data_IF_017469437157
#
_entry.id   IF_017469437157
#
_cell.length_a   1.000
_cell.length_b   1.000
_cell.length_c   1.000
_cell.angle_alpha   90.00
_cell.angle_beta   90.00
_cell.angle_gamma   90.00
#
_symmetry.space_group_name_H-M   'P 1'
#
loop_
_entity.id
_entity.type
_entity.pdbx_description
1 polymer ?
#
# COMPACT_ATOMS: atom_id res chain seq x y z
N UNK A 1 -28.89 -6.49 -8.07
CA UNK A 1 -28.07 -5.61 -8.95
C UNK A 1 -29.18 -5.52 -10.16
N UNK A 2 -29.63 -4.44 -10.49
CA UNK A 2 -30.55 -4.13 -11.69
C UNK A 2 -29.79 -4.00 -12.78
N UNK A 3 -30.25 -5.02 -13.61
CA UNK A 3 -29.79 -4.98 -15.23
C UNK A 3 -29.76 -4.13 -15.97
N UNK A 4 -28.49 -3.66 -16.10
CA UNK A 4 -28.45 -2.14 -17.15
C UNK A 4 -28.69 -2.26 -18.44
N UNK A 5 -29.87 -1.99 -18.66
CA UNK A 5 -30.56 -1.80 -20.24
C UNK A 5 -29.69 -0.39 -20.97
N UNK A 6 -28.71 -1.09 -22.02
CA UNK A 6 -28.33 0.06 -22.85
C UNK A 6 -28.56 0.49 -23.37
N UNK A 7 -29.90 0.28 -24.13
CA UNK A 7 -31.03 0.88 -24.77
C UNK A 7 -31.90 2.13 -24.13
N UNK A 8 -31.53 2.03 -22.91
CA UNK A 8 -32.29 3.43 -21.89
C UNK A 8 -31.08 4.37 -21.18
N UNK A 9 -30.16 4.38 -21.74
CA UNK A 9 -29.12 5.15 -20.54
C UNK A 9 -29.78 6.99 -20.97
N UNK A 10 -29.06 7.45 -19.61
CA UNK A 10 -29.28 9.07 -19.53
C UNK A 10 -28.09 9.90 -20.08
N UNK A 11 -27.70 9.90 -21.14
CA UNK A 11 -26.74 10.62 -21.82
C UNK A 11 -26.30 12.37 -21.42
N UNK A 12 -25.39 12.25 -21.18
CA UNK A 12 -24.62 13.99 -21.03
C UNK A 12 -23.34 14.25 -22.23
N UNK A 13 -23.85 14.21 -23.34
CA UNK A 13 -23.41 14.64 -24.34
C UNK A 13 -22.48 16.01 -24.10
N UNK A 14 -22.53 17.49 -23.43
CA UNK A 14 -22.02 18.65 -23.65
C UNK A 14 -21.48 18.54 -22.71
N UNK A 15 -21.36 18.10 -20.90
CA UNK A 15 -20.64 17.90 -19.67
C UNK A 15 -20.22 16.74 -19.12
N UNK A 16 -18.88 16.50 -18.56
CA UNK A 16 -18.73 14.82 -18.40
C UNK A 16 -19.14 15.08 -16.95
N UNK A 17 -19.89 14.27 -16.20
CA UNK A 17 -20.97 14.12 -15.39
C UNK A 17 -19.21 13.84 -13.73
N UNK A 18 -17.87 12.82 -14.19
CA UNK A 18 -17.21 12.82 -13.42
C UNK A 18 -16.48 14.00 -12.95
N UNK A 19 -16.60 14.91 -13.38
CA UNK A 19 -15.57 16.33 -13.47
C UNK A 19 -15.85 16.90 -11.72
N UNK A 20 -17.21 16.39 -11.27
CA UNK A 20 -18.02 17.62 -10.16
C UNK A 20 -17.70 16.95 -8.75
N UNK A 21 -17.50 15.44 -8.82
CA UNK A 21 -16.92 14.47 -7.74
C UNK A 21 -17.40 13.06 -8.46
N UNK A 22 -16.55 12.24 -8.05
CA UNK A 22 -16.20 10.83 -8.55
C UNK A 22 -16.46 9.65 -7.49
N UNK A 23 -17.22 9.21 -6.30
CA UNK A 23 -17.18 8.47 -5.71
C UNK A 23 -18.31 7.62 -5.99
N UNK A 24 -17.42 6.38 -6.39
CA UNK A 24 -18.02 4.84 -6.98
C UNK A 24 -17.83 3.93 -5.36
N UNK A 25 -19.07 3.24 -5.33
CA UNK A 25 -19.04 2.53 -4.32
C UNK A 25 -18.89 1.06 -5.17
N UNK A 26 -18.59 0.20 -3.89
CA UNK A 26 -18.06 -1.42 -4.52
C UNK A 26 -18.34 -1.76 -3.36
N UNK A 27 -19.24 -2.59 -3.31
CA UNK A 27 -19.70 -3.66 -2.43
C UNK A 27 -18.86 -3.19 -0.47
N UNK A 28 -17.88 -2.91 -0.25
CA UNK A 28 -17.56 -2.73 0.87
C UNK A 28 -16.67 -1.88 1.15
N UNK A 29 -16.54 -0.92 -0.11
CA UNK A 29 -15.10 -0.50 -0.10
C UNK A 29 -15.50 0.80 -0.97
N UNK A 30 -15.25 1.82 -0.70
CA UNK A 30 -15.08 3.32 -0.86
C UNK A 30 -14.20 3.84 -1.91
N UNK A 31 -14.51 3.69 -3.28
CA UNK A 31 -13.73 4.28 -3.81
C UNK A 31 -13.54 5.43 -4.10
N UNK A 32 -12.97 6.67 -3.88
CA UNK A 32 -13.45 8.22 -4.32
C UNK A 32 -11.81 8.18 -5.71
N UNK A 33 -12.43 8.44 -6.98
CA UNK A 33 -11.11 8.98 -7.79
C UNK A 33 -12.22 10.56 -7.76
N UNK A 34 -10.79 11.49 -7.42
CA UNK A 34 -10.27 12.69 -7.24
C UNK A 34 -9.49 13.05 -8.25
N UNK A 35 -9.38 13.91 -8.93
CA UNK A 35 -8.43 15.01 -9.22
C UNK A 35 -8.14 15.69 -8.64
N UNK A 36 -7.42 15.68 -7.45
CA UNK A 36 -6.99 16.05 -6.55
C UNK A 36 -6.35 17.10 -7.12
N UNK A 37 -6.32 18.45 -7.06
CA UNK A 37 -4.97 19.69 -7.28
C UNK A 37 -4.22 19.54 -6.22
N UNK A 38 -3.77 18.52 -5.59
CA UNK A 38 -3.08 18.39 -3.97
C UNK A 38 -1.62 19.19 -4.99
N UNK A 39 -1.89 20.35 -4.42
CA UNK A 39 -0.52 21.13 -4.31
C UNK A 39 0.79 20.24 -3.73
N UNK A 40 1.16 18.78 -4.82
CA UNK A 40 2.63 18.82 -4.64
C UNK A 40 3.30 19.68 -4.98
N UNK A 41 4.02 20.71 -4.36
CA UNK A 41 5.11 21.54 -4.24
C UNK A 41 6.39 20.69 -4.61
N UNK A 42 6.56 20.02 -6.04
CA UNK A 42 7.87 19.65 -6.44
C UNK A 42 8.74 20.89 -6.15
N UNK A 43 9.79 20.15 -4.99
CA UNK A 43 10.82 21.05 -4.31
C UNK A 43 11.52 21.68 -5.55
N UNK A 44 11.79 21.38 -6.83
CA UNK A 44 12.95 21.22 -7.75
C UNK A 44 12.12 22.27 -8.73
N UNK A 45 10.90 22.27 -8.85
CA UNK A 45 10.20 22.88 -10.06
C UNK A 45 9.27 24.00 -9.55
N UNK A 46 8.59 24.01 -8.29
CA UNK A 46 7.84 24.88 -7.56
C UNK A 46 6.34 25.32 -8.62
N UNK A 47 5.84 24.03 -9.19
CA UNK A 47 4.98 23.97 -10.35
C UNK A 47 3.60 23.08 -9.78
N UNK A 48 2.76 23.71 -9.89
CA UNK A 48 1.61 22.68 -9.12
C UNK A 48 1.26 22.07 -10.32
N UNK A 49 1.12 20.43 -10.26
CA UNK A 49 0.85 19.56 -10.78
C UNK A 49 -0.03 18.59 -10.80
N UNK A 50 -0.97 18.60 -11.27
CA UNK A 50 -2.50 17.87 -11.47
C UNK A 50 -1.96 16.08 -11.04
N UNK A 51 -2.48 15.57 -9.95
CA UNK A 51 -1.87 14.12 -10.40
C UNK A 51 -3.39 13.72 -9.79
N UNK A 52 -3.80 12.79 -11.50
CA UNK A 52 -4.70 11.83 -10.90
C UNK A 52 -4.79 11.16 -10.07
N UNK A 53 -6.02 11.00 -9.06
CA UNK A 53 -5.24 10.38 -7.61
C UNK A 53 -6.68 9.43 -7.43
N UNK A 54 -6.68 7.72 -7.08
CA UNK A 54 -7.53 7.02 -6.78
C UNK A 54 -7.14 7.04 -5.27
N UNK A 55 -8.23 7.17 -4.46
CA UNK A 55 -8.61 6.55 -2.64
C UNK A 55 -9.10 5.82 -2.47
N UNK A 56 -8.86 4.48 -1.97
CA UNK A 56 -9.71 3.54 -1.75
C UNK A 56 -9.80 3.61 -0.21
N UNK A 57 -10.66 3.68 0.15
CA UNK A 57 -10.88 3.28 1.61
C UNK A 57 -12.02 2.43 1.72
N UNK A 58 -11.41 1.04 2.51
CA UNK A 58 -11.96 0.10 2.99
C UNK A 58 -12.14 -0.41 4.61
N UNK A 59 -13.28 -0.42 4.92
CA UNK A 59 -13.15 -0.76 6.57
C UNK A 59 -13.14 -2.67 6.54
N UNK A 60 -12.03 -2.76 7.52
CA UNK A 60 -12.21 -4.31 7.92
C UNK A 60 -11.39 -4.70 9.57
N UNK A 61 -11.73 -5.79 9.59
CA UNK A 61 -11.34 -5.93 11.25
C UNK A 61 -10.05 -6.46 11.46
N UNK A 62 -9.67 -6.34 12.49
CA UNK A 62 -8.62 -6.25 12.78
C UNK A 62 -7.09 -7.51 12.32
N UNK A 63 -7.74 -8.88 12.18
CA UNK A 63 -7.27 -9.64 11.86
C UNK A 63 -7.16 -9.40 10.42
N UNK A 64 -7.80 -9.23 9.49
CA UNK A 64 -7.88 -9.08 7.76
C UNK A 64 -6.73 -7.78 8.01
N UNK A 65 -7.24 -6.76 8.94
CA UNK A 65 -5.94 -5.78 8.74
C UNK A 65 -4.22 -5.79 8.38
N UNK A 66 -4.17 -6.83 9.37
CA UNK A 66 -3.04 -7.34 9.79
C UNK A 66 -2.50 -7.98 8.09
N UNK A 67 -3.37 -8.49 7.60
CA UNK A 67 -3.07 -9.38 6.54
C UNK A 67 -2.49 -8.19 5.30
N UNK A 68 -3.45 -7.89 5.03
CA UNK A 68 -3.54 -6.69 4.16
C UNK A 68 -2.58 -5.68 4.66
N UNK A 69 -1.93 -5.15 5.50
CA UNK A 69 -0.76 -4.94 6.07
C UNK A 69 0.72 -5.69 5.99
N UNK A 70 0.49 -6.47 5.81
CA UNK A 70 2.29 -7.45 5.70
C UNK A 70 1.90 -7.73 4.04
N UNK A 71 0.88 -8.13 3.72
CA UNK A 71 0.57 -7.57 1.67
C UNK A 71 1.16 -6.77 0.92
N UNK A 72 0.97 -5.53 2.06
CA UNK A 72 1.52 -4.38 1.35
C UNK A 72 3.33 -4.27 1.70
N UNK A 73 3.26 -4.20 2.72
CA UNK A 73 4.67 -4.19 3.11
C UNK A 73 5.31 -5.45 1.95
N UNK A 74 5.16 -6.33 2.07
CA UNK A 74 5.75 -7.59 1.06
C UNK A 74 5.95 -6.89 -0.44
N UNK A 75 4.71 -6.08 -0.57
CA UNK A 75 4.51 -5.39 -2.13
C UNK A 75 5.94 -4.73 -2.15
N UNK A 76 5.57 -3.77 -1.34
CA UNK A 76 6.60 -2.81 -1.38
C UNK A 76 8.06 -3.01 -0.97
N UNK A 77 8.64 -3.95 -0.43
CA UNK A 77 9.62 -4.51 0.17
C UNK A 77 9.92 -5.92 -1.01
N UNK A 78 9.29 -5.81 -1.98
CA UNK A 78 9.18 -7.20 -2.31
C UNK A 78 10.29 -8.22 -1.58
N UNK A 79 9.09 -8.85 -0.97
CA UNK A 79 9.13 -10.08 0.14
C UNK A 79 9.03 -11.78 -0.43
N UNK A 80 10.33 -12.25 -0.25
CA UNK A 80 9.37 -13.81 -0.13
C UNK A 80 8.48 -14.23 0.26
N UNK A 81 8.01 -15.67 -0.26
CA UNK A 81 6.63 -15.78 0.70
C UNK A 81 6.72 -16.03 2.03
N UNK A 82 8.43 -16.49 2.07
CA UNK A 82 8.97 -17.04 3.54
C UNK A 82 9.44 -15.93 4.32
N UNK A 83 9.76 -14.64 3.91
CA UNK A 83 9.86 -13.57 4.31
C UNK A 83 8.64 -12.77 4.84
N UNK A 84 7.41 -12.61 4.11
CA UNK A 84 6.14 -12.44 4.05
C UNK A 84 5.65 -13.70 5.39
N UNK A 85 5.82 -14.84 5.27
CA UNK A 85 5.61 -15.27 6.22
C UNK A 85 5.78 -14.89 7.40
N UNK A 86 7.03 -15.00 8.17
CA UNK A 86 7.72 -14.21 9.27
C UNK A 86 7.10 -13.14 9.14
N UNK A 87 7.02 -11.89 8.64
CA UNK A 87 6.55 -10.67 8.74
C UNK A 87 5.10 -10.98 9.22
N UNK A 88 4.47 -11.88 9.09
CA UNK A 88 2.44 -12.04 9.44
C UNK A 88 3.25 -12.41 11.14
N UNK A 89 4.20 -13.68 11.77
CA UNK A 89 4.68 -13.77 13.55
C UNK A 89 5.04 -12.74 13.65
N UNK A 90 5.42 -11.77 13.04
CA UNK A 90 6.12 -10.64 14.02
C UNK A 90 5.31 -9.86 13.87
N UNK A 91 4.36 -9.35 13.13
CA UNK A 91 3.50 -8.62 13.42
C UNK A 91 2.59 -9.10 14.24
N UNK A 92 1.69 -10.48 14.53
CA UNK A 92 0.67 -11.17 15.11
C UNK A 92 1.79 -11.06 16.54
N UNK A 93 2.92 -11.09 17.20
CA UNK A 93 3.85 -11.10 17.95
C UNK A 93 3.65 -9.45 18.74
N UNK A 94 3.92 -8.76 17.77
CA UNK A 94 3.94 -6.95 17.76
C UNK A 94 2.54 -6.48 18.66
N UNK A 95 1.47 -7.40 18.43
CA UNK A 95 -0.11 -7.02 18.94
C UNK A 95 -0.12 -8.19 20.25
N UNK A 96 0.98 -9.11 20.41
CA UNK A 96 0.53 -9.67 21.44
C UNK A 96 1.09 -9.15 22.69
N UNK A 97 2.18 -8.44 22.46
CA UNK A 97 2.84 -7.55 23.67
C UNK A 97 2.39 -6.46 23.90
N UNK A 98 1.26 -5.20 22.63
CA UNK A 98 0.66 -4.68 23.50
C UNK A 98 -0.26 -4.56 24.31
N UNK A 99 -0.93 -6.28 24.68
CA UNK A 99 -1.70 -6.29 25.19
C UNK A 99 -1.19 -6.19 26.77
N UNK A 100 0.23 -6.26 27.08
CA UNK A 100 0.90 -6.75 28.24
C UNK A 100 1.34 -5.27 28.50
N UNK A 101 1.04 -4.13 28.20
CA UNK A 101 1.57 -2.75 28.38
C UNK A 101 3.48 -2.55 28.40
N UNK A 102 4.10 -3.42 27.82
CA UNK A 102 5.40 -3.50 27.79
C UNK A 102 5.73 -2.19 26.48
N UNK A 103 5.71 -1.30 26.68
CA UNK A 103 6.38 -0.38 25.72
C UNK A 103 7.60 -0.33 24.95
N UNK A 104 7.92 -1.28 24.72
CA UNK A 104 9.21 -1.83 23.75
C UNK A 104 9.07 -1.93 22.43
N UNK A 105 9.81 -0.93 21.63
CA UNK A 105 10.13 -0.60 20.42
C UNK A 105 10.97 -2.00 20.31
N UNK A 106 10.95 -2.99 20.77
CA UNK A 106 11.79 -4.31 20.21
C UNK A 106 10.88 -5.58 21.21
N UNK A 107 11.11 -6.88 20.05
CA UNK A 107 10.29 -7.96 19.94
C UNK A 107 11.62 -8.91 20.24
N UNK A 108 10.99 -10.14 20.98
CA UNK A 108 11.85 -11.32 21.64
C UNK A 108 11.13 -12.14 20.51
N UNK A 109 11.87 -13.13 19.61
CA UNK A 109 11.48 -13.96 18.68
C UNK A 109 12.85 -15.12 19.11
N UNK A 110 11.84 -16.29 19.52
CA UNK A 110 12.89 -17.50 19.99
C UNK A 110 11.84 -18.54 19.42
N UNK A 111 12.86 -19.57 18.28
CA UNK A 111 12.39 -20.49 17.72
C UNK A 111 11.83 -21.81 19.19
N UNK A 112 10.78 -22.57 19.86
CA UNK A 112 10.69 -23.50 20.43
C UNK A 112 10.16 -24.04 20.63
N UNK A 113 9.51 -25.63 20.58
CA UNK A 113 8.41 -26.31 20.64
C UNK A 113 8.19 -26.45 19.09
N UNK A 114 8.59 -26.43 18.21
CA UNK A 114 8.15 -26.36 17.07
C UNK A 114 7.38 -24.92 16.21
N UNK A 115 7.74 -24.00 17.17
CA UNK A 115 7.19 -22.60 16.95
C UNK A 115 7.95 -21.43 17.04
N UNK A 116 7.43 -20.14 16.94
CA UNK A 116 7.74 -18.95 17.57
C UNK A 116 7.46 -18.70 19.00
N UNK A 117 8.27 -18.71 20.20
CA UNK A 117 7.75 -18.02 21.58
C UNK A 117 6.57 -19.64 21.91
N UNK A 118 7.01 -20.44 21.34
CA UNK A 118 5.88 -21.91 21.84
C UNK A 118 4.46 -21.80 21.06
N UNK A 119 4.53 -20.61 20.31
CA UNK A 119 3.01 -21.19 19.38
C UNK A 119 3.95 -21.91 17.96
N UNK A 120 3.10 -22.80 17.91
CA UNK A 120 3.18 -23.45 16.47
C UNK A 120 2.89 -22.59 14.93
N UNK A 121 3.58 -22.62 14.33
CA UNK A 121 3.18 -22.35 12.87
C UNK A 121 3.58 -23.45 11.61
N UNK A 122 2.99 -22.98 10.87
CA UNK A 122 3.26 -23.69 9.58
C UNK A 122 4.52 -24.06 8.95
N UNK A 123 5.46 -23.85 9.67
CA UNK A 123 6.84 -23.60 8.95
C UNK A 123 8.28 -24.41 9.72
N UNK A 124 9.11 -24.97 9.24
CA UNK A 124 10.71 -25.23 9.85
C UNK A 124 11.16 -24.14 10.31
N UNK A 125 11.77 -24.74 11.41
CA UNK A 125 13.37 -23.24 11.89
C UNK A 125 13.90 -23.05 10.74
N UNK A 126 14.67 -23.65 10.00
CA UNK A 126 15.55 -23.48 8.70
C UNK A 126 15.00 -21.95 8.13
N UNK A 127 13.31 -22.41 7.77
CA UNK A 127 12.54 -21.51 7.14
C UNK A 127 12.31 -20.57 7.55
N UNK A 128 12.11 -20.36 8.83
CA UNK A 128 11.91 -19.27 10.03
C UNK A 128 13.09 -18.25 10.05
N UNK A 129 14.49 -19.09 9.78
CA UNK A 129 15.91 -17.70 10.63
C UNK A 129 15.91 -17.45 9.07
N UNK A 130 15.93 -18.30 7.97
CA UNK A 130 15.74 -17.63 6.32
C UNK A 130 14.74 -16.44 6.21
N UNK A 131 13.57 -16.38 6.18
CA UNK A 131 12.59 -15.25 6.74
C UNK A 131 12.97 -14.38 7.57
N UNK A 132 13.25 -14.10 8.75
CA UNK A 132 14.34 -13.10 9.64
C UNK A 132 15.38 -12.65 9.52
N UNK A 133 16.47 -13.47 8.52
CA UNK A 133 17.30 -12.74 7.55
C UNK A 133 17.06 -12.10 6.32
N UNK A 134 15.95 -12.45 5.79
CA UNK A 134 15.62 -11.51 5.01
C UNK A 134 14.91 -9.75 5.52
N UNK A 135 14.61 -10.07 6.41
CA UNK A 135 13.37 -9.06 7.21
C UNK A 135 14.70 -8.23 7.57
N UNK A 136 15.72 -8.95 8.45
CA UNK A 136 16.79 -8.05 8.41
C UNK A 136 17.59 -7.31 7.33
N UNK A 137 17.46 -8.11 6.31
CA UNK A 137 18.48 -7.31 5.29
C UNK A 137 17.76 -6.66 4.61
N UNK A 138 16.37 -6.84 4.67
CA UNK A 138 15.33 -5.38 4.07
C UNK A 138 15.24 -4.32 5.16
N UNK A 139 15.94 -4.33 6.11
CA UNK A 139 15.76 -3.08 7.68
C UNK A 139 14.22 -2.88 7.52
N UNK A 140 13.65 -4.11 8.04
CA UNK A 140 12.40 -3.91 8.20
C UNK A 140 12.69 -4.42 10.05
N UNK A 141 13.88 -5.55 10.07
CA UNK A 141 14.28 -5.19 11.91
C UNK A 141 15.65 -5.59 11.95
N UNK A 142 15.95 -5.09 13.19
CA UNK A 142 17.30 -4.61 13.41
C UNK A 142 17.67 -5.58 14.48
N UNK A 143 18.75 -6.15 14.55
CA UNK A 143 19.21 -6.94 15.71
C UNK A 143 19.54 -6.07 17.14
N UNK A 144 18.94 -6.39 18.26
CA UNK A 144 19.50 -5.92 19.25
C UNK A 144 19.98 -6.39 20.41
N UNK A 145 19.81 -7.65 21.08
CA UNK A 145 20.08 -8.96 21.56
C UNK A 145 20.12 -10.05 20.72
N UNK A 146 20.57 -11.59 21.38
CA UNK A 146 20.47 -12.73 20.98
C UNK A 146 19.08 -12.72 20.94
N UNK A 147 18.49 -12.77 19.70
CA UNK A 147 16.86 -13.41 20.06
C UNK A 147 16.22 -12.38 20.29
N UNK A 148 16.69 -10.83 20.20
CA UNK A 148 15.83 -10.02 20.49
C UNK A 148 15.81 -8.69 18.95
N UNK A 149 15.27 -7.76 19.07
CA UNK A 149 15.15 -7.50 17.40
C UNK A 149 14.40 -5.85 17.35
N UNK A 150 15.10 -4.61 16.93
CA UNK A 150 14.21 -3.68 16.98
C UNK A 150 13.40 -3.68 16.20
N UNK A 151 12.14 -3.39 16.04
CA UNK A 151 11.10 -2.74 14.94
C UNK A 151 11.23 -1.44 14.50
N UNK A 152 10.93 -1.47 13.11
CA UNK A 152 10.78 0.00 12.75
C UNK A 152 9.36 0.50 12.67
N UNK A 153 9.48 1.50 14.02
CA UNK A 153 8.13 2.27 14.41
C UNK A 153 6.93 2.40 13.43
N UNK A 154 7.89 3.07 12.03
CA UNK A 154 6.74 3.52 11.02
C UNK A 154 6.20 1.83 10.05
N UNK A 155 6.93 1.20 9.94
CA UNK A 155 6.41 -0.60 9.77
C UNK A 155 5.39 -1.14 10.78
N UNK A 156 5.45 -0.85 12.33
CA UNK A 156 5.15 -1.32 13.47
C UNK A 156 4.23 -0.40 14.16
N UNK A 157 3.24 0.70 13.17
CA UNK A 157 2.36 1.76 13.68
C UNK A 157 1.66 1.23 14.75
N UNK A 158 1.17 2.11 15.81
CA UNK A 158 0.09 1.95 16.71
C UNK A 158 -1.51 2.63 16.87
N UNK A 159 -1.22 3.08 15.48
CA UNK A 159 -2.68 3.74 15.04
C UNK A 159 -3.56 3.00 14.23
N UNK A 160 -5.04 3.31 14.03
CA UNK A 160 -5.91 2.63 13.71
C UNK A 160 -6.64 2.76 11.93
N UNK A 161 -5.52 3.21 11.25
CA UNK A 161 -5.44 3.66 10.16
C UNK A 161 -3.49 3.91 8.99
N UNK A 162 -3.60 2.84 8.04
CA UNK A 162 -2.61 2.72 7.17
C UNK A 162 -2.71 3.37 5.47
N UNK A 163 -2.19 4.00 5.27
CA UNK A 163 -2.40 4.44 3.39
C UNK A 163 -1.08 3.97 2.76
N UNK A 164 -1.06 2.88 1.93
CA UNK A 164 -0.20 2.67 1.06
C UNK A 164 -0.49 3.59 -0.27
N UNK A 165 0.60 4.23 -0.76
CA UNK A 165 0.87 4.96 -1.66
C UNK A 165 1.55 4.42 -2.46
N UNK A 166 0.93 4.39 -4.34
CA UNK A 166 1.93 3.50 -5.63
C UNK A 166 1.29 4.94 -6.83
N UNK A 167 2.82 5.54 -6.57
CA UNK A 167 3.00 6.62 -7.87
C UNK A 167 3.32 5.86 -8.95
N UNK A 168 2.96 6.21 -10.24
CA UNK A 168 3.72 5.54 -11.41
C UNK A 168 3.70 6.73 -12.09
N UNK A 169 4.86 6.79 -12.62
CA UNK A 169 5.50 7.81 -13.49
C UNK A 169 5.68 7.60 -15.19
N UNK A 170 4.86 8.26 -15.98
CA UNK A 170 5.43 7.83 -17.34
C UNK A 170 7.39 7.96 -17.17
N UNK A 171 8.29 7.40 -17.49
CA UNK A 171 9.42 7.90 -17.96
C UNK A 171 9.53 8.56 -18.96
N UNK A 172 9.77 9.76 -19.66
CA UNK A 172 10.05 10.34 -20.80
C UNK A 172 10.55 9.89 -22.02
N UNK A 173 9.70 9.26 -23.15
CA UNK A 173 10.60 8.82 -24.12
C UNK A 173 11.52 9.42 -24.25
N UNK A 174 12.77 8.96 -24.36
CA UNK A 174 14.30 9.96 -24.96
C UNK A 174 13.68 9.72 -27.11
N UNK A 175 12.89 10.58 -27.22
CA UNK A 175 12.79 10.96 -28.94
C UNK A 175 13.78 11.50 -28.95
N UNK A 176 14.64 10.02 -30.04
CA UNK A 176 14.99 10.34 -31.16
C UNK A 176 14.00 10.82 -32.12
N UNK A 177 14.31 12.11 -32.60
CA UNK A 177 13.88 12.77 -33.94
C UNK A 177 14.03 12.33 -34.85
N UNK A 178 12.91 11.37 -35.55
CA UNK A 178 12.61 11.52 -36.62
C UNK A 178 11.23 10.99 -37.18
N UNK A 179 9.87 11.67 -37.00
CA UNK A 179 8.55 11.08 -37.94
C UNK A 179 7.61 12.46 -38.14
N UNK A 180 7.44 12.61 -38.95
CA UNK A 180 6.29 13.81 -39.20
C UNK A 180 5.01 13.74 -38.52
N UNK A 181 5.00 14.60 -37.71
CA UNK A 181 3.49 14.93 -37.42
C UNK A 181 2.49 14.99 -38.24
N UNK A 182 1.33 13.89 -38.18
CA UNK A 182 -0.28 13.86 -38.00
C UNK A 182 -1.01 13.68 -37.13
N UNK A 183 -1.21 14.40 -36.35
CA UNK A 183 -2.54 14.24 -35.66
C UNK A 183 -3.32 12.87 -34.52
N UNK A 184 -2.86 13.24 -33.29
CA UNK A 184 -4.03 12.83 -32.27
C UNK A 184 -3.36 13.66 -31.18
N UNK A 185 -2.93 15.08 -30.57
CA UNK A 185 -2.77 15.44 -29.46
C UNK A 185 -4.14 15.72 -28.95
N UNK A 186 -4.93 15.02 -27.58
CA UNK A 186 -6.15 15.19 -27.40
C UNK A 186 -5.10 15.86 -26.18
N UNK A 187 -5.06 17.30 -26.15
CA UNK A 187 -5.04 18.31 -25.01
C UNK A 187 -5.68 17.67 -23.45
N UNK A 188 -4.95 17.39 -22.54
CA UNK A 188 -6.15 17.65 -21.05
C UNK A 188 -5.60 18.68 -20.60
N UNK A 189 -5.15 20.03 -21.31
CA UNK A 189 -5.63 21.42 -20.60
C UNK A 189 -7.20 21.54 -20.77
N UNK A 190 -8.36 21.29 -21.64
CA UNK A 190 -9.13 21.59 -21.73
C UNK A 190 -10.28 21.12 -20.96
N UNK A 191 -9.96 20.34 -19.86
CA UNK A 191 -10.75 20.17 -18.86
C UNK A 191 -10.83 21.41 -17.30
N UNK A 192 -10.23 22.27 -17.83
CA UNK A 192 -9.85 23.57 -16.55
C UNK A 192 -10.34 24.56 -16.70
N UNK A 193 -10.88 25.07 -18.14
CA UNK A 193 -11.88 26.25 -18.68
C UNK A 193 -12.80 26.13 -18.62
N UNK A 194 -13.76 26.27 -17.37
CA UNK A 194 -14.92 27.15 -17.49
C UNK A 194 -15.18 26.65 -15.68
#
# INVERSE_FOLDING_TARGET
>A
MDKINLRKQKFSPCENPFLKKSEIFADNKIVKTSITQQKFINTDTNRTEVIPTIHVTEKTNEKKFIEIFANGIQTVFNLSRTGHRVLIIVLEECQSNKTENKNNNSITLIWFDGGVNGKKHDMVDRTFHNGLRELIQKGILKPKLPNQYWINPILFFKGNKITFMKEYQIEPSSTKSDIPSNEYQTDLEDFTKI
#
